data_IF_868366012721
#
_entry.id   IF_868366012721
#
_cell.length_a   1.000
_cell.length_b   1.000
_cell.length_c   1.000
_cell.angle_alpha   90.00
_cell.angle_beta   90.00
_cell.angle_gamma   90.00
#
_symmetry.space_group_name_H-M   'P 1'
#
loop_
_entity.id
_entity.type
_entity.pdbx_description
1 polymer ?
#
# COMPACT_ATOMS: atom_id res chain seq x y z
N UNK A 1 14.74 7.58 38.30
CA UNK A 1 13.46 6.49 39.05
C UNK A 1 12.38 5.86 38.00
N UNK A 2 12.01 6.68 36.87
CA UNK A 2 10.57 5.74 36.40
C UNK A 2 11.03 5.27 35.58
N UNK A 3 12.59 4.73 34.89
CA UNK A 3 13.05 3.64 33.73
C UNK A 3 13.39 2.32 34.58
N UNK A 4 13.50 2.19 35.88
CA UNK A 4 13.73 1.35 37.00
C UNK A 4 12.12 0.65 36.94
N UNK A 5 11.15 1.39 36.90
CA UNK A 5 10.03 0.90 37.15
C UNK A 5 9.43 0.37 35.59
N UNK A 6 10.23 -0.24 35.13
CA UNK A 6 9.47 -0.79 33.46
C UNK A 6 10.72 -1.71 33.39
N UNK A 7 9.78 -2.89 33.42
CA UNK A 7 10.82 -4.19 32.86
C UNK A 7 12.51 -4.13 31.51
N UNK A 8 13.19 -4.35 31.75
CA UNK A 8 14.24 -4.10 30.96
C UNK A 8 14.04 -4.87 29.59
N UNK A 9 13.04 -5.60 29.23
CA UNK A 9 12.61 -6.11 27.86
C UNK A 9 11.77 -5.16 26.97
N UNK A 10 11.43 -4.28 27.57
CA UNK A 10 10.09 -3.54 26.78
C UNK A 10 11.31 -2.33 26.82
N UNK A 11 13.07 -1.49 27.36
CA UNK A 11 13.97 -1.03 26.80
C UNK A 11 14.62 -1.57 25.07
N UNK A 12 14.70 -2.28 24.55
CA UNK A 12 15.48 -2.46 24.14
C UNK A 12 14.04 -2.68 22.74
N UNK A 13 15.32 -2.30 21.78
CA UNK A 13 14.16 -1.93 20.27
C UNK A 13 14.18 -3.25 19.09
N UNK A 14 15.40 -4.18 19.76
CA UNK A 14 15.35 -5.07 18.95
C UNK A 14 15.18 -6.53 20.29
N UNK A 15 14.27 -7.17 19.97
CA UNK A 15 13.74 -8.58 21.05
C UNK A 15 14.58 -9.82 20.50
N UNK A 16 15.00 -10.35 21.35
CA UNK A 16 15.20 -12.00 21.09
C UNK A 16 14.53 -12.74 20.23
N UNK A 17 14.83 -13.53 19.52
CA UNK A 17 14.62 -14.58 18.21
C UNK A 17 13.34 -15.24 18.56
N UNK A 18 13.12 -15.24 20.16
CA UNK A 18 12.10 -16.45 20.98
C UNK A 18 11.03 -15.32 21.44
N UNK A 19 11.05 -14.11 21.07
CA UNK A 19 9.91 -13.22 21.51
C UNK A 19 8.65 -13.75 20.69
N UNK A 20 7.46 -13.70 21.40
CA UNK A 20 5.77 -13.93 21.40
C UNK A 20 5.59 -12.65 19.80
N UNK A 21 5.90 -11.99 20.28
CA UNK A 21 5.24 -11.25 18.98
C UNK A 21 6.42 -10.53 18.02
N UNK A 22 7.31 -9.96 18.79
CA UNK A 22 8.17 -9.18 17.52
C UNK A 22 9.65 -9.87 17.71
N UNK A 23 10.07 -10.90 17.74
CA UNK A 23 11.27 -12.04 17.12
C UNK A 23 12.07 -10.92 16.57
N UNK A 24 13.12 -10.38 16.43
CA UNK A 24 14.10 -9.51 15.55
C UNK A 24 14.34 -10.29 14.13
N UNK A 25 14.39 -11.03 14.40
CA UNK A 25 14.35 -12.59 12.82
C UNK A 25 13.01 -12.44 11.93
N UNK A 26 11.88 -12.82 12.38
CA UNK A 26 10.69 -12.27 12.22
C UNK A 26 10.26 -10.98 11.52
N UNK A 27 11.08 -9.86 12.37
CA UNK A 27 10.85 -8.34 12.67
C UNK A 27 11.68 -8.43 10.65
N UNK A 28 12.80 -8.54 10.50
CA UNK A 28 13.85 -8.60 9.74
C UNK A 28 13.39 -9.42 8.04
N UNK A 29 12.61 -10.77 8.24
CA UNK A 29 12.20 -11.45 6.91
C UNK A 29 10.91 -11.32 6.97
N UNK A 30 10.03 -10.95 7.99
CA UNK A 30 8.80 -11.07 7.91
C UNK A 30 8.15 -9.65 7.07
N UNK A 31 8.67 -8.94 8.65
CA UNK A 31 8.21 -7.42 8.04
C UNK A 31 8.16 -6.50 6.96
N UNK A 32 9.32 -6.62 5.58
CA UNK A 32 9.32 -6.52 4.68
C UNK A 32 8.12 -6.66 3.44
N UNK A 33 7.75 -7.36 3.77
CA UNK A 33 6.35 -8.14 3.14
C UNK A 33 5.48 -7.09 3.21
N UNK A 34 5.02 -6.76 4.91
CA UNK A 34 3.67 -5.95 4.95
C UNK A 34 4.34 -4.62 5.12
N UNK A 35 5.51 -4.17 5.22
CA UNK A 35 6.02 -2.95 4.41
C UNK A 35 5.98 -2.06 3.42
N UNK A 36 6.46 -3.60 2.64
CA UNK A 36 6.24 -2.80 0.60
C UNK A 36 4.66 -3.31 0.49
N UNK A 37 3.95 -3.91 0.85
CA UNK A 37 3.14 -4.07 0.57
C UNK A 37 1.73 -2.21 1.09
N UNK A 38 2.02 -1.44 2.29
CA UNK A 38 1.71 -0.65 2.62
C UNK A 38 1.91 0.44 1.73
N UNK A 39 3.49 0.32 1.52
CA UNK A 39 3.84 1.53 0.87
C UNK A 39 3.70 1.71 -0.51
N UNK A 40 3.54 0.94 -1.13
CA UNK A 40 3.87 0.62 -2.63
C UNK A 40 2.35 0.29 -3.14
N UNK A 41 1.50 -0.55 -2.15
CA UNK A 41 0.60 -1.00 -3.10
C UNK A 41 -1.07 -0.48 -2.20
N UNK A 42 -0.76 -0.16 -0.81
CA UNK A 42 -1.94 0.53 -0.25
C UNK A 42 -2.42 1.79 -1.02
N UNK A 43 -3.71 1.58 -1.35
CA UNK A 43 -4.51 2.40 -2.12
C UNK A 43 -4.14 3.69 -1.21
N UNK A 44 -4.44 4.27 -0.11
CA UNK A 44 -4.68 5.46 0.61
C UNK A 44 -3.21 6.09 0.54
N UNK A 45 -2.08 5.58 0.13
CA UNK A 45 -0.97 6.04 0.29
C UNK A 45 -0.32 6.04 -1.27
N UNK A 46 -0.90 4.99 -2.17
CA UNK A 46 -0.73 4.78 -3.73
C UNK A 46 -1.49 6.38 -4.17
N UNK A 47 -2.85 6.72 -3.92
CA UNK A 47 -3.29 7.65 -4.44
C UNK A 47 -2.72 9.17 -4.29
N UNK A 48 -2.55 9.30 -2.81
CA UNK A 48 -1.41 10.18 -2.59
C UNK A 48 -0.53 10.54 -3.70
N UNK A 49 0.61 10.12 -4.25
CA UNK A 49 1.22 9.84 -4.74
C UNK A 49 1.45 10.10 -6.21
N UNK A 50 -0.48 9.50 -6.54
CA UNK A 50 -0.37 10.10 -8.39
C UNK A 50 -0.51 11.07 -8.00
N UNK A 51 -1.56 11.71 -7.10
CA UNK A 51 -2.41 13.03 -7.31
C UNK A 51 -1.15 13.93 -6.47
N UNK A 52 0.10 13.85 -7.16
CA UNK A 52 1.32 14.85 -6.81
C UNK A 52 1.32 15.60 -8.14
N UNK A 53 1.72 16.75 -7.74
CA UNK A 53 1.79 17.50 -9.51
C UNK A 53 2.83 16.67 -10.12
N UNK A 54 3.88 16.45 -10.00
CA UNK A 54 4.46 15.69 -10.89
C UNK A 54 5.33 14.79 -9.93
N UNK A 55 6.35 13.95 -10.89
CA UNK A 55 7.02 12.97 -10.43
C UNK A 55 8.30 13.31 -9.03
N UNK A 56 8.89 14.66 -9.66
CA UNK A 56 9.86 15.13 -8.40
C UNK A 56 9.02 15.35 -7.42
N UNK A 57 7.63 16.16 -7.17
CA UNK A 57 7.24 16.46 -5.86
C UNK A 57 6.69 15.01 -4.89
N UNK A 58 6.04 13.87 -5.91
CA UNK A 58 6.02 12.85 -5.47
C UNK A 58 7.12 11.86 -4.86
N UNK A 59 8.36 11.98 -5.11
CA UNK A 59 9.89 11.55 -4.55
C UNK A 59 10.16 12.56 -3.61
N UNK A 60 10.19 13.68 -3.42
CA UNK A 60 10.27 14.88 -2.38
C UNK A 60 9.30 14.40 -1.11
N UNK A 61 7.94 14.31 -1.37
CA UNK A 61 7.32 13.76 -0.60
C UNK A 61 7.49 12.58 0.08
N UNK A 62 7.53 11.46 -0.75
CA UNK A 62 8.35 10.67 0.04
C UNK A 62 9.49 9.79 0.86
N UNK A 63 10.29 11.23 0.47
CA UNK A 63 11.62 10.96 1.43
C UNK A 63 10.87 11.98 2.61
N UNK A 64 10.30 12.91 2.38
CA UNK A 64 9.73 13.54 3.48
C UNK A 64 9.05 12.85 4.31
N UNK A 65 8.22 11.99 4.12
CA UNK A 65 7.01 11.17 4.80
C UNK A 65 8.26 10.34 5.59
N UNK A 66 8.94 9.66 4.74
CA UNK A 66 10.06 8.74 5.07
C UNK A 66 10.91 9.31 6.59
N UNK A 67 11.56 10.93 6.26
CA UNK A 67 12.03 11.28 7.61
C UNK A 67 11.17 11.89 8.59
N UNK A 68 9.79 12.26 8.12
CA UNK A 68 8.71 12.31 9.66
C UNK A 68 8.54 11.13 10.54
N UNK A 69 8.50 9.66 9.75
CA UNK A 69 8.51 8.61 10.21
C UNK A 69 9.23 7.97 11.38
N UNK A 70 10.46 9.00 11.60
CA UNK A 70 11.39 8.92 12.78
C UNK A 70 10.48 9.22 13.94
N UNK A 71 9.43 10.31 13.75
CA UNK A 71 9.02 10.91 15.26
C UNK A 71 8.16 9.60 15.87
N UNK A 72 7.05 9.62 15.10
CA UNK A 72 6.04 8.42 15.97
C UNK A 72 6.63 7.07 16.75
N UNK A 73 7.78 6.90 17.03
CA UNK A 73 8.43 5.74 18.00
C UNK A 73 8.27 6.71 19.27
N UNK A 74 8.97 7.52 19.14
CA UNK A 74 9.09 8.35 20.07
C UNK A 74 7.80 9.63 20.85
N UNK A 75 6.96 9.67 19.79
CA UNK A 75 5.36 10.39 20.05
C UNK A 75 4.52 9.51 20.68
N UNK A 76 4.40 8.49 20.72
CA UNK A 76 3.78 7.41 20.73
C UNK A 76 3.99 6.36 21.68
N UNK A 77 5.61 5.88 21.90
CA UNK A 77 5.70 4.85 22.93
C UNK A 77 6.01 5.34 24.08
N UNK A 78 6.87 6.58 24.09
CA UNK A 78 6.92 7.42 25.40
C UNK A 78 6.13 7.49 26.10
N UNK A 79 4.87 8.18 25.90
CA UNK A 79 3.65 8.33 26.55
C UNK A 79 2.69 6.85 27.31
N UNK A 80 3.08 5.70 26.27
CA UNK A 80 2.90 4.40 26.18
C UNK A 80 3.44 3.84 28.21
N UNK A 81 4.53 3.82 27.95
CA UNK A 81 5.76 3.71 28.76
C UNK A 81 5.22 4.44 30.18
N UNK A 82 5.40 5.89 29.90
CA UNK A 82 5.03 6.45 31.26
C UNK A 82 3.52 6.46 31.64
N UNK A 83 2.82 6.18 30.94
CA UNK A 83 1.29 5.31 31.63
C UNK A 83 1.12 4.59 32.02
N UNK A 84 2.34 3.47 31.75
CA UNK A 84 2.48 2.01 32.46
C UNK A 84 3.09 2.36 33.85
N UNK A 85 4.13 3.28 33.91
CA UNK A 85 5.00 3.52 35.03
C UNK A 85 4.17 4.12 35.95
N UNK A 86 3.13 4.80 36.08
CA UNK A 86 1.98 5.91 36.75
C UNK A 86 0.91 5.02 37.08
N UNK A 87 -0.12 4.45 36.23
CA UNK A 87 -1.53 3.93 36.23
C UNK A 87 -1.33 2.04 36.49
N UNK A 88 -0.21 1.81 36.69
CA UNK A 88 -0.28 0.14 36.16
C UNK A 88 -1.38 -0.91 37.23
N UNK A 89 -2.10 -0.23 38.14
CA UNK A 89 -2.82 -1.06 38.66
C UNK A 89 -4.50 -0.55 37.99
N UNK A 90 -4.44 0.80 37.73
CA UNK A 90 -5.91 0.84 36.95
C UNK A 90 -6.15 0.06 35.83
N UNK A 91 -4.65 0.30 34.58
CA UNK A 91 -4.85 -0.10 33.65
C UNK A 91 -5.46 -1.82 33.81
N UNK A 92 -4.62 -2.43 34.25
CA UNK A 92 -4.70 -4.23 34.61
C UNK A 92 -6.42 -4.28 35.24
N UNK A 93 -7.34 -3.16 35.70
CA UNK A 93 -8.63 -3.65 36.01
C UNK A 93 -9.42 -3.43 35.12
N UNK A 94 -8.73 -2.25 34.27
CA UNK A 94 -10.15 -2.33 32.90
C UNK A 94 -9.85 -3.37 31.95
N UNK A 95 -10.71 -3.84 31.53
CA UNK A 95 -11.01 -4.73 30.57
C UNK A 95 -10.77 -4.14 29.06
N UNK A 96 -10.69 -3.04 29.27
CA UNK A 96 -10.05 -2.69 27.66
C UNK A 96 -8.59 -2.45 27.43
N UNK A 97 -8.20 -3.13 27.92
CA UNK A 97 -6.44 -3.56 27.80
C UNK A 97 -5.76 -2.26 27.49
N UNK A 98 -3.81 -2.29 26.66
CA UNK A 98 -3.51 -2.35 26.98
C UNK A 98 -3.83 -0.70 25.66
N UNK A 99 -4.56 -0.45 25.15
CA UNK A 99 -5.28 -0.12 24.16
C UNK A 99 -5.32 1.56 24.26
N UNK A 100 -6.17 1.80 26.11
CA UNK A 100 -6.83 3.10 26.51
C UNK A 100 -5.69 3.73 27.43
N UNK A 101 -4.81 3.28 27.48
CA UNK A 101 -3.07 4.29 27.54
C UNK A 101 -2.79 5.58 27.68
N UNK A 102 -3.26 5.74 26.24
CA UNK A 102 -2.83 6.81 25.94
C UNK A 102 -3.94 8.17 26.08
N UNK A 103 -5.67 7.65 25.49
CA UNK A 103 -6.72 8.50 26.37
C UNK A 103 -6.55 8.72 27.74
N UNK A 104 -6.01 7.53 28.54
CA UNK A 104 -6.38 7.44 29.84
C UNK A 104 -5.26 8.81 30.12
N UNK A 105 -4.06 8.57 29.73
CA UNK A 105 -3.01 9.15 30.29
C UNK A 105 -3.63 10.86 30.13
N UNK A 106 -4.42 10.67 29.03
CA UNK A 106 -4.07 12.64 28.12
C UNK A 106 -5.39 13.25 29.31
N UNK A 107 -5.90 12.79 29.77
CA UNK A 107 -7.23 12.86 30.38
C UNK A 107 -6.95 12.94 32.41
N UNK A 108 -6.12 12.70 32.75
CA UNK A 108 -5.07 12.23 34.27
C UNK A 108 -4.07 13.54 33.53
N UNK A 109 -3.08 13.89 32.90
CA UNK A 109 -2.10 14.88 32.97
C UNK A 109 -2.60 15.93 32.40
N UNK A 110 -3.32 16.07 31.36
CA UNK A 110 -3.48 17.69 30.90
C UNK A 110 -4.83 18.24 31.48
N UNK A 111 -4.35 19.70 32.11
CA UNK A 111 -4.76 20.73 32.52
C UNK A 111 -6.17 21.12 31.36
N UNK A 112 -7.16 21.59 32.03
CA UNK A 112 -8.52 21.35 31.36
C UNK A 112 -8.32 22.39 29.82
N UNK A 113 -8.08 23.17 29.38
CA UNK A 113 -7.82 23.94 28.10
C UNK A 113 -7.03 23.01 26.88
N UNK A 114 -6.19 22.74 27.61
CA UNK A 114 -5.34 21.55 27.09
C UNK A 114 -5.76 20.37 26.59
N UNK A 115 -6.79 19.77 27.57
CA UNK A 115 -7.43 18.48 27.23
C UNK A 115 -8.27 18.67 26.41
N UNK A 116 -9.53 19.70 26.25
CA UNK A 116 -10.01 19.78 24.94
C UNK A 116 -9.65 20.02 23.37
N UNK A 117 -8.20 21.31 23.62
CA UNK A 117 -7.40 20.78 22.33
C UNK A 117 -7.25 19.51 21.70
N UNK A 118 -6.48 18.94 22.72
CA UNK A 118 -6.12 16.94 22.40
C UNK A 118 -7.48 16.25 22.46
N UNK A 119 -8.34 16.56 22.62
CA UNK A 119 -9.79 15.30 22.58
C UNK A 119 -9.79 16.00 21.20
N UNK A 120 -10.16 17.39 21.08
CA UNK A 120 -10.66 17.82 19.49
C UNK A 120 -9.43 17.35 18.35
N UNK A 121 -8.05 17.40 18.68
CA UNK A 121 -7.36 17.09 17.83
C UNK A 121 -7.16 15.73 17.38
N UNK A 122 -7.78 14.92 18.31
CA UNK A 122 -7.40 13.35 18.34
C UNK A 122 -9.10 13.14 17.48
N UNK A 123 -10.09 13.86 17.84
CA UNK A 123 -11.69 13.03 17.05
C UNK A 123 -11.05 13.81 15.51
N UNK A 124 -10.69 14.67 15.57
CA UNK A 124 -10.00 15.24 14.01
C UNK A 124 -9.07 14.23 13.31
N UNK A 125 -8.42 13.85 13.89
CA UNK A 125 -7.48 12.97 13.23
C UNK A 125 -7.60 11.34 12.96
N UNK A 126 -8.59 11.17 13.94
CA UNK A 126 -9.55 9.76 13.44
C UNK A 126 -10.95 9.84 12.36
N UNK A 127 -11.32 11.59 12.13
CA UNK A 127 -12.20 11.73 11.32
C UNK A 127 -11.89 11.41 9.74
N UNK A 128 -10.06 12.49 9.69
CA UNK A 128 -9.88 12.48 8.56
C UNK A 128 -8.48 10.92 8.17
N UNK A 129 -8.69 10.28 9.01
CA UNK A 129 -8.35 8.89 8.70
C UNK A 129 -9.73 7.49 8.04
N UNK A 130 -10.85 7.93 8.85
CA UNK A 130 -11.87 7.37 8.39
C UNK A 130 -12.31 7.77 6.77
N UNK A 131 -12.62 8.91 7.03
CA UNK A 131 -12.54 9.81 5.51
C UNK A 131 -11.34 9.19 4.10
N UNK A 132 -10.49 9.10 4.41
CA UNK A 132 -9.21 8.82 3.82
C UNK A 132 -9.49 6.90 3.25
N UNK A 133 -9.97 5.86 4.24
CA UNK A 133 -10.38 4.92 3.92
C UNK A 133 -11.64 4.46 3.26
N UNK A 134 -12.85 5.49 3.56
CA UNK A 134 -14.15 5.21 2.92
C UNK A 134 -13.57 6.08 1.35
N UNK A 135 -13.04 6.66 1.18
CA UNK A 135 -12.76 7.37 -0.02
C UNK A 135 -11.83 6.08 -1.37
N UNK A 136 -10.91 5.33 -0.32
CA UNK A 136 -10.27 4.05 -0.74
C UNK A 136 -10.82 3.35 -1.09
N UNK A 137 -11.56 2.47 -0.26
CA UNK A 137 -12.71 1.65 -0.51
C UNK A 137 -13.97 1.90 -1.50
N UNK A 138 -13.80 3.32 -1.78
CA UNK A 138 -15.15 3.52 -2.52
C UNK A 138 -14.40 3.38 -4.08
N UNK A 139 -13.41 3.85 -3.98
CA UNK A 139 -12.73 3.84 -5.24
C UNK A 139 -12.41 2.69 -5.80
N UNK A 140 -11.90 1.44 -4.61
CA UNK A 140 -11.63 0.19 -5.80
C UNK A 140 -13.05 -0.63 -5.76
N UNK A 141 -14.10 -0.08 -4.69
CA UNK A 141 -15.26 -0.73 -5.35
C UNK A 141 -15.73 -0.66 -6.59
N UNK A 142 -15.76 1.07 -6.62
CA UNK A 142 -16.08 1.55 -8.29
C UNK A 142 -15.50 1.61 -9.46
N UNK A 143 -14.22 1.32 -9.02
CA UNK A 143 -13.44 1.65 -10.39
C UNK A 143 -13.08 0.05 -10.50
N UNK A 144 -12.79 -1.01 -9.59
CA UNK A 144 -12.10 -2.07 -9.95
C UNK A 144 -13.16 -3.31 -10.03
N UNK A 145 -14.13 -2.66 -9.46
CA UNK A 145 -15.29 -3.85 -9.47
C UNK A 145 -17.06 -3.71 -10.06
N UNK A 146 -16.97 -2.08 -9.90
CA UNK A 146 -18.36 -1.62 -10.76
C UNK A 146 -18.04 -1.78 -12.19
N UNK A 147 -17.54 -0.74 -12.38
CA UNK A 147 -16.62 -0.08 -13.69
C UNK A 147 -16.30 -1.40 -14.96
N UNK A 148 -15.81 -2.60 -14.35
CA UNK A 148 -15.52 -3.67 -15.15
C UNK A 148 -17.02 -4.46 -15.31
N UNK A 149 -17.95 -4.27 -13.93
CA UNK A 149 -18.95 -5.32 -14.59
C UNK A 149 -20.00 -4.54 -15.27
N UNK A 150 -19.71 -3.39 -15.20
CA UNK A 150 -20.87 -2.18 -16.15
C UNK A 150 -20.12 -1.02 -17.15
N UNK A 151 -19.64 -1.57 -18.12
CA UNK A 151 -18.13 -0.75 -18.74
C UNK A 151 -19.05 0.70 -19.32
N UNK A 152 -20.40 0.36 -19.63
CA UNK A 152 -20.96 2.31 -19.58
C UNK A 152 -21.73 2.58 -18.54
N UNK A 153 -20.88 2.43 -17.08
CA UNK A 153 -21.66 3.49 -16.18
C UNK A 153 -21.23 5.05 -16.47
N UNK A 154 -22.31 5.64 -15.89
CA UNK A 154 -22.02 6.98 -15.93
C UNK A 154 -21.28 7.34 -14.93
N UNK A 155 -20.96 8.97 -14.95
CA UNK A 155 -20.03 9.82 -13.51
C UNK A 155 -21.18 9.66 -12.64
N UNK A 156 -22.20 10.17 -12.55
CA UNK A 156 -23.32 10.16 -11.21
C UNK A 156 -23.24 8.78 -10.74
N UNK A 157 -23.55 8.15 -11.77
CA UNK A 157 -23.86 6.32 -11.16
C UNK A 157 -22.49 5.96 -10.42
N UNK A 158 -21.01 6.24 -11.16
CA UNK A 158 -20.33 5.89 -10.20
C UNK A 158 -20.15 6.61 -8.47
N UNK A 159 -20.40 7.29 -8.47
CA UNK A 159 -20.13 8.82 -7.60
C UNK A 159 -21.50 7.98 -6.74
N UNK A 160 -22.80 7.56 -6.93
CA UNK A 160 -23.90 6.69 -6.01
C UNK A 160 -23.24 5.46 -5.85
N UNK A 161 -22.96 4.60 -6.26
CA UNK A 161 -22.22 3.10 -6.23
C UNK A 161 -21.30 3.12 -5.33
N UNK A 162 -20.06 4.47 -5.15
CA UNK A 162 -19.30 4.96 -3.87
C UNK A 162 -20.03 4.94 -2.36
N UNK A 163 -21.03 5.87 -2.87
CA UNK A 163 -21.32 6.16 -1.43
C UNK A 163 -22.08 5.41 -0.85
N UNK A 164 -22.87 4.54 -1.73
CA UNK A 164 -23.05 2.99 -1.36
C UNK A 164 -22.62 2.11 -0.46
N UNK A 165 -21.12 1.81 -2.05
CA UNK A 165 -20.25 1.00 -0.88
C UNK A 165 -19.76 1.10 0.38
N UNK A 166 -19.50 2.50 0.51
CA UNK A 166 -18.65 2.73 1.94
C UNK A 166 -19.84 2.70 3.28
N UNK A 167 -21.26 3.49 2.75
CA UNK A 167 -22.43 2.76 3.41
C UNK A 167 -22.21 0.92 4.01
N UNK A 168 -22.45 0.09 3.39
CA UNK A 168 -22.05 -1.08 3.37
C UNK A 168 -21.06 -1.60 4.03
N UNK A 169 -19.50 -1.11 3.68
CA UNK A 169 -18.14 -1.08 4.48
C UNK A 169 -18.22 -1.01 5.79
N UNK A 170 -19.17 0.38 6.00
CA UNK A 170 -18.93 0.82 7.25
C UNK A 170 -20.06 -0.03 8.19
N UNK A 171 -21.28 -0.88 7.58
CA UNK A 171 -22.14 -1.43 8.34
C UNK A 171 -20.84 -3.06 8.43
N UNK A 172 -20.27 -3.69 7.95
CA UNK A 172 -19.84 -4.74 7.45
C UNK A 172 -18.73 -4.81 8.75
N UNK A 173 -17.62 -3.49 8.90
CA UNK A 173 -16.65 -3.11 9.81
C UNK A 173 -17.11 -3.27 11.24
N UNK A 174 -18.05 -2.60 11.30
CA UNK A 174 -18.86 -2.50 12.76
C UNK A 174 -19.05 -3.93 12.90
N UNK A 175 -19.85 -4.91 12.40
CA UNK A 175 -20.23 -6.38 12.99
C UNK A 175 -18.97 -6.75 12.95
N UNK A 176 -17.65 -6.35 12.23
CA UNK A 176 -16.74 -6.75 12.34
C UNK A 176 -15.63 -6.74 13.73
N UNK A 177 -15.95 -5.87 14.76
CA UNK A 177 -15.62 -5.30 16.06
C UNK A 177 -15.62 -6.18 16.94
N UNK A 178 -16.35 -7.39 17.20
CA UNK A 178 -16.41 -8.91 18.14
C UNK A 178 -15.73 -9.78 17.77
N UNK A 179 -15.72 -9.44 16.68
CA UNK A 179 -14.28 -10.87 16.02
C UNK A 179 -12.65 -10.31 16.21
N UNK A 180 -12.59 -8.82 16.08
CA UNK A 180 -11.20 -8.38 16.65
C UNK A 180 -10.98 -8.39 18.15
N UNK A 181 -12.18 -8.21 18.58
CA UNK A 181 -11.76 -8.48 20.24
C UNK A 181 -11.94 -10.48 20.64
N UNK A 182 -11.84 -11.16 20.38
CA UNK A 182 -11.31 -12.69 20.18
C UNK A 182 -10.33 -13.18 20.12
N UNK A 183 -9.48 -12.03 18.98
CA UNK A 183 -8.36 -12.67 18.49
C UNK A 183 -6.92 -11.74 18.44
N UNK A 184 -7.03 -10.68 19.69
CA UNK A 184 -6.08 -10.45 20.43
C UNK A 184 -6.54 -9.45 21.46
N UNK A 185 -5.44 -9.29 22.71
CA UNK A 185 -5.64 -8.56 23.65
C UNK A 185 -5.13 -7.15 23.44
N UNK A 186 -4.61 -7.00 22.00
CA UNK A 186 -4.00 -5.39 21.77
C UNK A 186 -4.11 -5.28 19.90
N UNK A 187 -4.96 -4.24 19.88
CA UNK A 187 -5.67 -3.97 18.10
C UNK A 187 -4.62 -3.45 17.70
N UNK A 188 -3.02 -3.28 17.52
CA UNK A 188 -1.41 -3.23 17.19
C UNK A 188 -1.50 -4.72 16.69
N UNK A 189 -1.19 -5.12 17.46
CA UNK A 189 -1.25 -6.83 17.38
C UNK A 189 -2.12 -7.13 16.42
N UNK A 190 -3.16 -7.31 16.60
CA UNK A 190 -4.57 -7.56 15.16
C UNK A 190 -4.00 -7.11 14.29
N UNK A 191 -4.08 -5.64 14.02
CA UNK A 191 -3.91 -4.96 12.84
C UNK A 191 -2.25 -6.04 12.25
N UNK A 192 -1.40 -5.79 12.77
CA UNK A 192 0.07 -6.56 12.05
C UNK A 192 -0.37 -8.33 11.56
N UNK A 193 -0.84 -8.93 12.28
CA UNK A 193 -1.26 -10.42 12.26
C UNK A 193 -2.23 -10.47 10.58
N UNK A 194 -3.13 -9.69 10.84
CA UNK A 194 -4.15 -9.28 9.27
C UNK A 194 -3.06 -8.91 8.31
N UNK A 195 -2.71 -8.09 8.28
CA UNK A 195 -1.37 -7.41 7.85
C UNK A 195 -0.78 -8.79 6.84
N UNK A 196 0.10 -9.51 7.78
CA UNK A 196 1.25 -10.98 7.20
C UNK A 196 0.25 -11.41 6.97
N UNK A 197 -0.59 -12.14 7.27
CA UNK A 197 -1.52 -13.42 6.46
C UNK A 197 -2.11 -12.88 5.24
N UNK A 198 -2.61 -11.29 4.84
CA UNK A 198 -2.75 -11.14 3.30
C UNK A 198 -1.83 -10.49 2.62
N UNK A 199 -1.46 -9.71 3.38
CA UNK A 199 -0.01 -9.32 2.09
C UNK A 199 1.21 -9.44 1.44
N UNK A 200 1.80 -10.53 1.53
CA UNK A 200 2.93 -11.02 1.21
C UNK A 200 2.71 -11.44 -0.41
N UNK A 201 1.32 -12.36 -0.64
CA UNK A 201 0.84 -12.69 -1.93
C UNK A 201 0.69 -11.27 -3.14
N UNK A 202 0.22 -10.45 -2.65
CA UNK A 202 0.05 -8.77 -3.41
C UNK A 202 1.76 -8.05 -3.33
N UNK A 203 2.60 -8.24 -2.40
CA UNK A 203 4.01 -7.80 -2.50
C UNK A 203 4.81 -8.10 -3.38
N UNK A 204 4.83 -9.73 -3.51
CA UNK A 204 5.26 -10.79 -4.23
C UNK A 204 5.02 -10.89 -6.04
N UNK A 205 3.26 -10.57 -6.21
CA UNK A 205 3.30 -10.33 -7.20
C UNK A 205 3.44 -8.82 -7.82
N UNK A 206 3.32 -8.17 -6.96
CA UNK A 206 3.99 -6.32 -7.43
C UNK A 206 5.57 -6.32 -7.61
N UNK A 207 6.41 -6.85 -6.79
CA UNK A 207 7.53 -6.59 -6.68
C UNK A 207 7.77 -7.63 -7.96
N UNK A 208 7.43 -8.82 -8.45
CA UNK A 208 7.97 -9.67 -9.86
C UNK A 208 7.46 -8.69 -10.80
N UNK A 209 6.12 -7.96 -10.71
CA UNK A 209 6.01 -7.41 -12.21
C UNK A 209 6.71 -5.67 -12.31
N UNK A 210 7.23 -4.94 -11.09
CA UNK A 210 8.53 -4.28 -11.50
C UNK A 210 9.70 -4.67 -11.63
N UNK A 211 9.73 -5.95 -11.06
CA UNK A 211 11.62 -6.27 -11.00
C UNK A 211 12.05 -7.51 -12.20
N UNK A 212 11.23 -8.31 -12.08
CA UNK A 212 10.95 -9.52 -12.77
C UNK A 212 10.27 -9.76 -14.62
N UNK A 213 10.84 -9.59 -15.28
CA UNK A 213 9.99 -9.23 -17.07
C UNK A 213 9.45 -10.44 -17.06
N UNK A 214 10.06 -12.01 -16.59
CA UNK A 214 9.60 -12.79 -16.67
C UNK A 214 8.55 -13.02 -16.35
N UNK A 215 7.54 -12.56 -15.41
CA UNK A 215 6.49 -13.05 -14.16
C UNK A 215 5.62 -12.21 -15.20
N UNK A 216 4.81 -13.65 -15.59
CA UNK A 216 3.26 -13.02 -16.44
C UNK A 216 2.25 -13.37 -14.93
N UNK A 217 0.79 -13.31 -16.22
CA UNK A 217 -0.22 -13.42 -15.70
C UNK A 217 -0.60 -14.90 -15.10
N UNK A 218 -0.54 -15.95 -15.61
CA UNK A 218 -0.22 -17.19 -14.85
C UNK A 218 -0.06 -17.51 -13.33
N UNK A 219 1.50 -17.12 -13.53
CA UNK A 219 2.21 -17.11 -12.26
C UNK A 219 1.40 -15.92 -10.71
N UNK A 220 1.30 -14.77 -11.55
CA UNK A 220 0.57 -14.20 -10.49
C UNK A 220 -0.83 -14.47 -10.30
N UNK A 221 -1.64 -15.20 -10.95
CA UNK A 221 -2.93 -15.71 -10.59
C UNK A 221 -2.34 -16.92 -9.80
N UNK A 222 -1.60 -17.96 -9.78
CA UNK A 222 -1.16 -19.49 -8.90
C UNK A 222 -0.85 -18.87 -7.53
N UNK A 223 0.25 -17.24 -7.77
CA UNK A 223 0.66 -16.50 -6.20
C UNK A 223 -0.49 -16.23 -5.62
N UNK A 224 -1.42 -15.58 -6.03
CA UNK A 224 -2.54 -14.47 -5.62
C UNK A 224 -3.55 -15.39 -5.15
N UNK A 225 -4.06 -17.11 -5.86
CA UNK A 225 -5.01 -17.63 -5.33
C UNK A 225 -4.49 -18.63 -4.33
N UNK A 226 -3.26 -19.58 -4.27
CA UNK A 226 -2.51 -19.80 -3.71
C UNK A 226 -2.43 -19.01 -1.78
N UNK A 227 -2.25 -17.69 -2.10
CA UNK A 227 -2.22 -16.79 -1.21
C UNK A 227 -3.33 -16.51 -0.42
N UNK A 228 -4.40 -16.30 -1.03
CA UNK A 228 -5.49 -16.19 -0.82
C UNK A 228 -6.26 -17.56 0.03
N UNK A 229 -6.03 -19.05 -0.26
CA UNK A 229 -6.60 -19.89 0.46
C UNK A 229 -5.53 -20.31 1.81
N UNK A 230 -4.33 -19.84 1.78
CA UNK A 230 -3.13 -20.12 2.33
C UNK A 230 -3.57 -18.76 3.65
N UNK A 231 -3.77 -17.86 3.55
CA UNK A 231 -3.76 -16.86 4.38
C UNK A 231 -5.22 -16.76 4.55
N UNK A 232 -6.45 -17.15 4.43
CA UNK A 232 -7.35 -17.49 5.21
C UNK A 232 -7.69 -18.43 6.01
N UNK A 233 -6.86 -19.81 5.38
CA UNK A 233 -6.73 -20.77 6.05
C UNK A 233 -6.19 -20.57 7.26
N UNK A 234 -5.08 -19.49 7.74
CA UNK A 234 -4.41 -19.06 8.57
C UNK A 234 -4.91 -18.54 9.32
N UNK A 235 -5.75 -17.20 8.68
CA UNK A 235 -6.63 -16.41 9.55
C UNK A 235 -8.01 -17.27 10.45
N UNK A 236 -8.58 -17.74 9.72
CA UNK A 236 -10.00 -18.98 10.33
C UNK A 236 -9.34 -19.80 11.04
N UNK A 237 -8.07 -20.62 10.96
CA UNK A 237 -7.79 -21.37 11.95
C UNK A 237 -7.08 -20.39 13.32
N UNK A 238 -7.13 -19.84 12.86
CA UNK A 238 -6.44 -18.82 14.56
C UNK A 238 -7.74 -18.59 15.39
N UNK A 239 -8.99 -18.27 14.54
CA UNK A 239 -10.37 -18.03 15.12
C UNK A 239 -10.72 -19.59 15.94
N UNK A 240 -10.31 -20.70 15.21
CA UNK A 240 -10.86 -21.71 15.41
C UNK A 240 -10.04 -22.68 15.95
N UNK A 241 -8.80 -22.57 15.60
CA UNK A 241 -7.95 -23.71 16.58
C UNK A 241 -7.54 -23.20 17.82
N UNK A 242 -7.24 -21.78 18.11
CA UNK A 242 -6.99 -21.50 19.52
C UNK A 242 -7.39 -22.12 20.66
N UNK A 243 -8.01 -23.13 20.51
CA UNK A 243 -9.16 -23.75 21.76
C UNK A 243 -8.79 -25.35 22.05
N UNK A 244 -7.27 -25.50 20.75
CA UNK A 244 -7.27 -27.26 20.80
C UNK A 244 -5.72 -27.69 21.33
N UNK A 245 -5.67 -27.71 21.75
CA UNK A 245 -3.89 -28.31 22.33
C UNK A 245 -3.96 -30.07 21.91
N UNK A 246 -3.64 -29.81 20.44
CA UNK A 246 -3.49 -30.47 19.55
C UNK A 246 -2.02 -30.59 19.20
N UNK A 247 -0.99 -32.03 19.24
CA UNK A 247 0.50 -31.81 18.72
C UNK A 247 1.14 -32.10 17.88
N UNK A 248 0.14 -31.97 16.44
CA UNK A 248 0.53 -32.22 15.17
C UNK A 248 1.35 -31.25 14.76
N UNK A 249 1.96 -31.08 13.04
CA UNK A 249 2.32 -30.64 12.01
C UNK A 249 1.23 -29.20 12.07
N UNK A 250 -0.05 -28.92 12.26
CA UNK A 250 -1.20 -27.83 12.25
C UNK A 250 -0.55 -27.26 13.40
N UNK A 251 -0.11 -27.63 14.91
CA UNK A 251 0.36 -26.86 15.66
C UNK A 251 1.16 -25.93 14.83
N UNK A 252 2.12 -26.36 14.56
CA UNK A 252 3.27 -25.57 13.86
C UNK A 252 2.90 -24.40 13.05
N UNK A 253 1.66 -24.69 12.21
CA UNK A 253 1.34 -23.55 11.17
C UNK A 253 0.48 -22.62 12.52
N UNK A 254 -0.38 -22.63 12.93
CA UNK A 254 -1.46 -22.08 13.69
C UNK A 254 -0.36 -21.39 14.88
N UNK A 255 0.36 -21.99 15.44
CA UNK A 255 1.16 -21.33 16.86
C UNK A 255 2.73 -20.45 16.16
N UNK A 256 2.93 -20.25 15.16
CA UNK A 256 4.23 -19.92 14.62
C UNK A 256 3.78 -18.40 15.02
N UNK A 257 5.06 -17.71 15.17
CA UNK A 257 4.66 -16.40 15.03
C UNK A 257 4.32 -15.75 13.81
N UNK A 258 3.43 -14.50 13.79
CA UNK A 258 3.24 -14.46 12.64
C UNK A 258 3.83 -13.04 11.99
N UNK A 259 5.38 -12.70 12.37
CA UNK A 259 6.08 -12.17 11.09
C UNK A 259 7.13 -13.32 10.77
N UNK A 260 7.18 -14.16 11.38
CA UNK A 260 7.93 -15.59 11.05
C UNK A 260 6.93 -16.62 9.88
N UNK A 261 5.55 -16.00 10.31
CA UNK A 261 4.63 -16.55 9.17
C UNK A 261 4.94 -16.07 7.85
N UNK A 262 4.91 -14.68 8.01
CA UNK A 262 4.99 -13.94 6.76
C UNK A 262 6.13 -13.98 5.75
N UNK A 263 6.93 -14.57 6.64
CA UNK A 263 8.42 -14.50 5.82
C UNK A 263 8.31 -15.94 5.02
N UNK A 264 7.66 -17.48 5.28
CA UNK A 264 7.89 -18.10 5.04
C UNK A 264 6.72 -18.47 3.46
N UNK A 265 5.42 -17.54 4.17
CA UNK A 265 4.54 -17.64 3.38
C UNK A 265 5.01 -16.64 2.15
N UNK A 266 5.57 -15.56 1.99
CA UNK A 266 6.35 -14.11 0.87
C UNK A 266 7.30 -15.41 0.59
N UNK A 267 8.06 -16.07 0.81
CA UNK A 267 9.12 -16.94 0.13
C UNK A 267 8.20 -18.58 -0.34
N UNK A 268 7.24 -18.77 0.17
CA UNK A 268 6.45 -19.47 -0.64
C UNK A 268 5.34 -19.14 -2.04
N UNK A 269 5.06 -18.03 -1.75
CA UNK A 269 4.26 -17.17 -2.47
C UNK A 269 5.14 -16.86 -3.65
N UNK A 270 6.25 -16.28 -3.36
CA UNK A 270 7.26 -16.48 -4.61
C UNK A 270 8.01 -17.43 -5.24
N UNK A 271 7.92 -18.80 -5.16
CA UNK A 271 8.09 -20.02 -5.36
C UNK A 271 6.87 -20.13 -6.16
N UNK A 272 5.83 -20.22 -5.74
CA UNK A 272 4.10 -20.05 -7.08
C UNK A 272 4.28 -19.13 -8.11
N UNK A 273 4.83 -17.87 -7.55
CA UNK A 273 4.74 -16.86 -8.42
C UNK A 273 5.81 -17.23 -10.00
N UNK A 274 6.89 -17.71 -9.00
CA UNK A 274 8.64 -18.50 -9.76
C UNK A 274 7.44 -19.30 -10.49
N UNK A 275 7.91 -20.84 -10.27
CA UNK A 275 7.20 -21.68 -11.23
C UNK A 275 6.38 -21.20 -12.19
N UNK A 276 5.01 -20.89 -11.30
CA UNK A 276 3.74 -20.64 -12.41
C UNK A 276 4.29 -19.54 -13.72
N UNK A 277 5.31 -19.19 -13.27
CA UNK A 277 5.81 -17.68 -14.62
C UNK A 277 6.61 -18.34 -15.35
N UNK A 278 7.42 -19.66 -14.93
CA UNK A 278 8.24 -20.66 -16.00
C UNK A 278 7.61 -21.25 -16.55
N UNK A 279 6.83 -22.00 -16.31
CA UNK A 279 6.95 -23.40 -16.71
C UNK A 279 5.12 -22.74 -17.79
N UNK A 280 4.82 -21.19 -18.09
CA UNK A 280 3.95 -21.06 -18.87
C UNK A 280 4.65 -19.96 -19.86
N UNK A 281 3.63 -19.49 -20.95
CA UNK A 281 4.48 -18.67 -21.98
C UNK A 281 4.82 -17.03 -21.34
N UNK A 282 5.91 -16.79 -21.87
CA UNK A 282 6.76 -15.34 -21.58
C UNK A 282 5.82 -14.27 -21.90
N UNK A 283 5.46 -13.52 -21.33
CA UNK A 283 4.91 -12.33 -21.75
C UNK A 283 4.98 -11.41 -23.02
N UNK A 284 4.26 -10.65 -23.42
CA UNK A 284 4.74 -9.91 -24.73
C UNK A 284 5.33 -8.69 -24.25
N UNK A 285 6.14 -8.34 -25.20
CA UNK A 285 7.05 -7.15 -24.79
C UNK A 285 6.57 -5.99 -24.75
N UNK A 286 5.45 -5.83 -25.77
CA UNK A 286 4.49 -4.69 -25.52
C UNK A 286 3.82 -4.60 -23.85
N UNK A 287 3.84 -5.70 -23.47
CA UNK A 287 2.82 -5.34 -21.74
C UNK A 287 3.97 -5.09 -20.98
N UNK A 288 5.28 -5.05 -20.69
CA UNK A 288 6.15 -4.84 -20.23
C UNK A 288 6.56 -3.55 -19.90
N UNK A 289 6.88 -2.53 -21.63
CA UNK A 289 7.21 -1.37 -21.58
C UNK A 289 6.03 -0.48 -20.93
N UNK A 290 7.18 0.11 -19.84
CA UNK A 290 7.03 1.41 -18.79
C UNK A 290 6.32 0.76 -17.84
N UNK A 291 6.08 -0.68 -17.36
CA UNK A 291 5.86 -1.55 -16.54
C UNK A 291 6.90 -1.91 -15.15
N UNK A 292 8.11 -2.43 -15.94
CA UNK A 292 9.13 -3.16 -15.39
C UNK A 292 10.12 -2.37 -15.57
N UNK A 293 11.28 -1.81 -14.55
CA UNK A 293 12.25 -1.64 -14.74
C UNK A 293 13.55 -1.47 -15.98
N UNK A 294 13.47 -2.45 -16.04
CA UNK A 294 14.27 -2.75 -17.69
C UNK A 294 13.87 -2.31 -18.64
N UNK A 295 12.38 -2.06 -18.61
CA UNK A 295 12.10 -1.69 -20.08
C UNK A 295 10.96 -0.43 -19.85
N UNK A 296 11.50 0.55 -18.76
CA UNK A 296 11.27 1.61 -18.38
C UNK A 296 11.82 2.30 -19.71
N UNK A 297 13.01 2.51 -20.09
CA UNK A 297 13.70 3.28 -20.20
C UNK A 297 13.75 2.99 -22.22
N UNK A 298 13.02 2.16 -22.75
CA UNK A 298 12.89 1.72 -24.11
C UNK A 298 11.88 2.87 -24.42
N UNK A 299 10.57 2.91 -23.62
CA UNK A 299 9.43 3.89 -24.06
C UNK A 299 9.60 5.06 -24.00
N UNK A 300 10.34 5.60 -23.48
CA UNK A 300 11.23 7.32 -22.91
C UNK A 300 12.11 7.65 -24.15
N UNK A 301 12.93 6.65 -24.51
CA UNK A 301 13.91 7.05 -25.90
C UNK A 301 12.77 6.70 -27.25
N UNK A 302 11.66 6.19 -27.30
CA UNK A 302 10.66 5.78 -28.79
C UNK A 302 9.91 7.07 -28.60
N UNK A 303 9.10 7.79 -27.26
CA UNK A 303 8.27 8.46 -27.44
C UNK A 303 9.18 9.89 -27.59
N UNK A 304 10.45 10.52 -27.11
CA UNK A 304 11.43 11.08 -27.42
C UNK A 304 11.77 11.18 -28.70
N UNK A 305 11.92 9.85 -29.70
CA UNK A 305 12.18 9.85 -30.85
C UNK A 305 11.70 9.79 -31.62
N UNK A 306 10.21 9.82 -31.39
CA UNK A 306 8.97 9.76 -32.30
C UNK A 306 8.34 11.12 -32.22
N UNK A 307 8.25 11.95 -31.13
CA UNK A 307 8.08 13.33 -31.14
C UNK A 307 8.93 14.27 -31.70
N UNK A 308 10.22 13.58 -32.04
CA UNK A 308 11.01 14.24 -32.47
C UNK A 308 11.63 14.29 -33.79
N UNK A 309 10.82 12.96 -34.73
CA UNK A 309 10.81 12.34 -35.59
C UNK A 309 9.73 13.34 -36.54
N UNK A 310 8.44 13.29 -35.82
CA UNK A 310 7.03 13.90 -36.18
C UNK A 310 7.30 15.56 -36.19
N UNK A 311 8.29 15.72 -35.41
CA UNK A 311 8.51 17.42 -35.67
C UNK A 311 9.51 17.85 -36.65
N UNK A 312 10.52 16.94 -36.96
CA UNK A 312 11.69 17.11 -38.08
C UNK A 312 10.95 16.65 -39.30
N UNK A 313 10.27 15.86 -39.58
CA UNK A 313 9.37 16.23 -40.93
C UNK A 313 8.42 16.73 -40.61
N UNK A 314 7.34 17.41 -39.91
CA UNK A 314 6.27 19.10 -39.93
C UNK A 314 7.51 19.77 -40.49
N UNK A 315 8.21 20.11 -40.04
CA UNK A 315 9.65 20.99 -40.52
C UNK A 315 10.39 21.01 -41.92
N UNK A 316 10.47 19.70 -42.11
CA UNK A 316 10.71 19.52 -43.61
C UNK A 316 9.56 19.98 -44.48
N UNK A 317 8.35 19.26 -44.10
CA UNK A 317 7.11 19.50 -44.80
C UNK A 317 7.09 20.82 -45.50
N UNK A 318 7.14 21.91 -44.31
CA UNK A 318 7.20 22.78 -44.38
C UNK A 318 7.94 24.17 -45.02
N UNK A 319 9.34 23.21 -45.22
CA UNK A 319 10.60 24.04 -46.29
C UNK A 319 10.31 23.46 -47.65
N UNK A 320 9.40 22.45 -47.73
CA UNK A 320 9.45 22.02 -49.28
C UNK A 320 8.24 22.86 -49.52
N UNK A 321 7.24 22.94 -49.14
CA UNK A 321 6.11 23.44 -49.34
C UNK A 321 6.69 25.24 -49.34
N UNK A 322 7.84 25.68 -49.16
CA UNK A 322 7.70 27.11 -48.88
C UNK A 322 8.81 27.39 -50.10
N UNK A 323 9.83 26.43 -50.59
CA UNK A 323 10.28 26.27 -51.45
C UNK A 323 9.71 26.39 -53.00
N UNK A 324 8.92 25.26 -52.83
CA UNK A 324 7.41 25.22 -53.93
C UNK A 324 6.87 26.20 -54.50
N UNK A 325 6.32 26.98 -53.28
CA UNK A 325 5.88 28.50 -53.39
C UNK A 325 6.67 29.12 -54.07
N UNK A 326 7.46 29.89 -53.68
CA UNK A 326 8.35 30.46 -54.46
C UNK A 326 9.15 30.26 -55.60
N UNK A 327 9.28 28.88 -56.04
CA UNK A 327 9.73 28.57 -57.66
C UNK A 327 8.20 28.47 -58.25
N UNK A 328 7.23 28.86 -57.48
CA UNK A 328 5.82 28.82 -58.59
C UNK A 328 5.48 30.64 -58.73
N UNK A 329 6.30 31.46 -57.54
CA UNK A 329 5.97 33.02 -57.62
C UNK A 329 6.93 33.50 -58.40
N UNK A 330 8.67 33.07 -58.65
CA UNK A 330 9.10 33.05 -59.61
C UNK A 330 9.03 32.85 -61.09
N UNK A 331 8.50 31.47 -61.29
CA UNK A 331 7.92 31.84 -62.80
C UNK A 331 6.95 32.43 -63.27
N UNK A 332 5.95 32.59 -62.17
CA UNK A 332 5.11 33.58 -62.72
C UNK A 332 5.43 35.31 -62.83
N UNK A 333 6.34 34.85 -61.73
CA UNK A 333 7.63 36.78 -62.26
C UNK A 333 7.97 36.90 -63.69
N UNK A 334 8.30 35.49 -63.94
CA UNK A 334 9.11 35.46 -65.56
C UNK A 334 8.11 35.48 -66.71
N UNK A 335 6.58 35.11 -66.78
CA UNK A 335 6.00 35.13 -67.30
C UNK A 335 5.23 36.32 -67.57
N UNK A 336 5.19 37.42 -66.43
CA UNK A 336 4.51 38.53 -66.64
C UNK A 336 5.29 39.63 -67.35
N UNK A 337 6.89 39.00 -67.44
CA UNK A 337 8.03 40.58 -68.21
C UNK A 337 7.58 40.24 -69.66
N UNK A 338 7.38 39.23 -70.02
CA UNK A 338 7.32 38.96 -71.67
C UNK A 338 6.14 39.30 -72.58
N UNK A 339 4.86 40.40 -71.78
CA UNK A 339 3.74 40.53 -72.55
C UNK A 339 3.41 41.98 -72.94
N UNK A 340 4.50 42.64 -72.70
CA UNK A 340 4.56 44.31 -72.86
C UNK A 340 5.13 45.00 -73.71
N UNK A 341 5.51 44.81 -74.73
CA UNK A 341 5.82 45.70 -75.86
C UNK A 341 4.23 46.01 -76.98
#
# INVERSE_FOLDING_TARGET
MMWQKVPGEHAHLFQPPSHEDFPWTGVFFGMPFTSIWYWCTDQNVVQRVIAAKSPAHARAGAIFAAYLKILPPFMMVIPGIVCRALYQKELLDQSAGYNVAFPYLVVNILPSPLLGLMIAAMLAALMSSLASVFNSTSTIFTMDVWRNLRKSASEKELVLVGKVATVVMTILGILWIPLIQSLSSGLYIYTHKVMAYMAPPITVVFLGGVLWPRANQQGAWACLMFGFFVGNLRLVGEISIARSHDSSITSLFFHSNFLHFAAFFGFSCFIMLWLGSILTSPPPLAKLAGLTIKFQTRYVTQTATASTDICMRALQDGSAREEHANSITHRQAHHAGEGGE
#
